data_IF_131616988602
#
_entry.id   IF_131616988602
#
_cell.length_a   1.000
_cell.length_b   1.000
_cell.length_c   1.000
_cell.angle_alpha   90.00
_cell.angle_beta   90.00
_cell.angle_gamma   90.00
#
_symmetry.space_group_name_H-M   'P 1'
#
loop_
_entity.id
_entity.type
_entity.pdbx_description
1 polymer ?
#
# COMPACT_ATOMS: atom_id res chain seq x y z
N UNK A 1 -27.73 -11.14 -3.62
CA UNK A 1 -28.69 -10.59 -4.81
C UNK A 1 -28.63 -10.27 -6.45
N UNK A 2 -27.63 -9.74 -6.13
CA UNK A 2 -27.50 -9.64 -7.64
C UNK A 2 -26.80 -11.04 -8.78
N UNK A 3 -26.12 -11.12 -8.36
CA UNK A 3 -25.22 -13.07 -8.60
C UNK A 3 -26.31 -13.79 -8.85
N UNK A 4 -27.41 -14.03 -8.24
CA UNK A 4 -28.60 -15.15 -8.11
C UNK A 4 -29.62 -14.85 -9.56
N UNK A 5 -29.82 -13.14 -9.91
CA UNK A 5 -29.91 -12.91 -11.00
C UNK A 5 -29.69 -13.00 -12.11
N UNK A 6 -28.32 -13.01 -12.24
CA UNK A 6 -27.43 -13.22 -13.43
C UNK A 6 -27.43 -14.61 -13.51
N UNK A 7 -28.24 -15.38 -12.75
CA UNK A 7 -28.40 -17.10 -13.28
C UNK A 7 -27.10 -17.74 -12.55
N UNK A 8 -26.03 -17.32 -11.48
CA UNK A 8 -24.95 -17.55 -10.81
C UNK A 8 -25.57 -18.27 -9.66
N UNK A 9 -24.60 -18.71 -9.27
CA UNK A 9 -24.90 -19.62 -7.65
C UNK A 9 -24.18 -18.58 -7.01
N UNK A 10 -24.94 -18.11 -6.13
CA UNK A 10 -24.36 -17.25 -4.81
C UNK A 10 -22.92 -18.07 -4.07
N UNK A 11 -22.95 -19.16 -3.93
CA UNK A 11 -22.32 -20.10 -2.69
C UNK A 11 -21.11 -20.33 -3.41
N UNK A 12 -20.95 -20.41 -5.13
CA UNK A 12 -19.85 -20.66 -5.69
C UNK A 12 -19.00 -19.40 -5.54
N UNK A 13 -19.68 -17.91 -5.54
CA UNK A 13 -18.91 -16.87 -5.59
C UNK A 13 -18.21 -17.02 -4.33
N UNK A 14 -19.36 -16.98 -3.00
CA UNK A 14 -18.25 -17.16 -1.87
C UNK A 14 -17.42 -17.93 -1.79
N UNK A 15 -17.12 -19.51 -2.10
CA UNK A 15 -16.17 -20.44 -2.60
C UNK A 15 -15.10 -19.60 -3.19
N UNK A 16 -15.41 -19.19 -4.30
CA UNK A 16 -14.02 -18.28 -4.82
C UNK A 16 -13.42 -17.52 -4.11
N UNK A 17 -14.37 -16.58 -3.23
CA UNK A 17 -13.35 -15.54 -2.36
C UNK A 17 -12.22 -16.58 -1.36
N UNK A 18 -13.03 -17.19 -0.59
CA UNK A 18 -11.94 -18.12 -0.19
C UNK A 18 -10.69 -19.32 -0.58
N UNK A 19 -10.81 -19.07 -1.46
CA UNK A 19 -9.69 -19.67 -2.83
C UNK A 19 -9.06 -18.40 -3.17
N UNK A 20 -9.35 -17.48 -3.23
CA UNK A 20 -8.84 -16.43 -3.38
C UNK A 20 -7.67 -16.20 -2.53
N UNK A 21 -8.51 -16.41 -1.03
CA UNK A 21 -7.91 -16.04 0.16
C UNK A 21 -7.01 -17.24 0.64
N UNK A 22 -6.76 -18.11 -0.26
CA UNK A 22 -5.80 -19.33 0.14
C UNK A 22 -6.68 -20.15 1.28
N UNK A 23 -8.01 -20.21 1.91
CA UNK A 23 -8.46 -20.91 3.20
C UNK A 23 -9.42 -21.91 2.28
N UNK A 24 -9.57 -22.22 1.14
CA UNK A 24 -9.96 -23.35 -0.30
C UNK A 24 -8.83 -23.55 -1.51
N UNK A 25 -9.26 -24.85 -1.58
CA UNK A 25 -8.25 -25.42 -2.16
C UNK A 25 -8.44 -25.08 -3.69
N UNK A 26 -7.98 -24.86 -4.77
CA UNK A 26 -8.33 -24.51 -6.10
C UNK A 26 -8.61 -25.57 -7.08
N UNK A 27 -8.79 -25.96 -8.10
CA UNK A 27 -8.97 -27.07 -8.84
C UNK A 27 -7.81 -27.04 -9.22
N UNK A 28 -6.89 -25.66 -9.72
CA UNK A 28 -5.84 -25.66 -10.46
C UNK A 28 -4.84 -24.83 -10.49
N UNK A 29 -3.61 -24.80 -9.73
CA UNK A 29 -3.01 -23.84 -9.68
C UNK A 29 -1.73 -24.06 -10.44
N UNK A 30 -1.03 -22.47 -10.88
CA UNK A 30 -0.21 -21.94 -11.79
C UNK A 30 1.28 -23.48 -11.29
N UNK A 31 2.06 -23.85 -12.04
CA UNK A 31 3.10 -24.46 -11.24
C UNK A 31 4.20 -23.51 -10.11
N UNK A 32 3.90 -22.35 -10.18
CA UNK A 32 4.90 -21.24 -8.91
C UNK A 32 3.79 -20.99 -7.60
N UNK A 33 2.36 -21.66 -7.87
CA UNK A 33 1.51 -21.06 -7.30
C UNK A 33 1.02 -22.36 -6.14
N UNK A 34 0.53 -22.42 -4.50
CA UNK A 34 0.25 -23.20 -3.89
C UNK A 34 -1.14 -22.15 -3.34
N UNK A 35 -1.67 -23.01 -2.35
CA UNK A 35 -2.86 -22.19 -1.30
C UNK A 35 -2.11 -21.93 -0.30
N UNK A 36 -0.52 -22.50 0.16
CA UNK A 36 -0.02 -21.34 0.97
C UNK A 36 0.41 -20.10 0.11
N UNK A 37 0.86 -19.81 -0.96
CA UNK A 37 1.06 -18.83 -1.56
C UNK A 37 -0.15 -17.66 -1.78
N UNK A 38 -1.43 -18.11 -2.08
CA UNK A 38 -2.62 -17.29 -1.83
C UNK A 38 -2.75 -16.99 -0.32
N UNK A 39 -2.48 -17.67 0.58
CA UNK A 39 -2.90 -17.41 1.74
C UNK A 39 -1.77 -16.34 2.26
N UNK A 40 -0.65 -16.91 2.12
CA UNK A 40 0.72 -15.41 2.33
C UNK A 40 0.32 -14.18 1.69
N UNK A 41 -0.24 -14.64 0.39
CA UNK A 41 -0.47 -12.94 -0.33
C UNK A 41 -1.76 -12.44 0.60
N UNK A 42 -3.04 -12.95 0.67
CA UNK A 42 -3.62 -12.76 1.61
C UNK A 42 -2.99 -11.72 2.80
N UNK A 43 -2.42 -12.38 4.06
CA UNK A 43 -1.65 -12.18 4.93
C UNK A 43 -1.19 -10.94 4.80
N UNK A 44 -0.42 -10.76 3.39
CA UNK A 44 0.41 -9.68 2.87
C UNK A 44 -0.32 -8.06 2.77
N UNK A 45 -1.40 -8.55 2.31
CA UNK A 45 -2.51 -7.19 2.11
C UNK A 45 -3.20 -7.20 3.49
N UNK A 46 -3.59 -7.94 4.19
CA UNK A 46 -4.13 -7.57 5.44
C UNK A 46 -3.54 -6.83 6.32
N UNK A 47 -2.20 -7.30 6.32
CA UNK A 47 -1.15 -6.43 6.94
C UNK A 47 -1.51 -4.70 7.19
N UNK A 48 -1.34 -4.20 5.93
CA UNK A 48 -1.27 -2.62 5.80
C UNK A 48 -2.91 -2.11 6.09
N UNK A 49 -3.91 -3.38 5.92
CA UNK A 49 -5.02 -3.01 6.35
C UNK A 49 -5.04 -2.90 7.70
N UNK A 50 -4.71 -3.32 8.89
CA UNK A 50 -4.42 -3.38 10.17
C UNK A 50 -4.20 -2.59 10.56
N UNK A 51 -2.71 -1.88 9.97
CA UNK A 51 -1.92 -0.85 10.86
C UNK A 51 -3.10 0.73 10.30
N UNK A 52 -3.64 0.27 9.01
CA UNK A 52 -4.45 1.71 8.85
C UNK A 52 -5.66 1.78 9.55
N UNK A 53 -6.24 0.93 9.75
CA UNK A 53 -7.40 1.00 10.56
C UNK A 53 -7.34 0.84 12.05
N UNK A 54 -6.00 0.86 12.18
CA UNK A 54 -5.55 1.35 13.90
C UNK A 54 -4.87 2.41 14.27
N UNK A 55 -4.30 3.13 12.89
CA UNK A 55 -4.09 4.58 12.66
C UNK A 55 -5.06 5.72 12.78
N UNK A 56 -6.66 5.26 12.03
CA UNK A 56 -7.43 5.98 12.17
C UNK A 56 -8.33 5.99 13.28
N UNK A 57 -8.56 4.68 13.96
CA UNK A 57 -8.95 4.07 15.65
C UNK A 57 -8.27 5.20 16.56
N UNK A 58 -6.80 5.48 16.46
CA UNK A 58 -5.72 5.82 17.68
C UNK A 58 -6.36 7.72 17.19
N UNK A 59 -6.57 8.11 16.14
CA UNK A 59 -6.95 9.13 15.63
C UNK A 59 -8.43 9.47 16.51
N UNK A 60 -9.58 8.54 15.74
CA UNK A 60 -10.20 8.58 16.77
C UNK A 60 -10.76 8.97 18.26
N UNK A 61 -9.58 8.28 19.00
CA UNK A 61 -9.76 8.41 20.63
C UNK A 61 -9.12 9.71 20.61
N UNK A 62 -8.30 10.35 19.93
CA UNK A 62 -7.59 11.58 20.43
C UNK A 62 -8.81 12.91 19.81
N UNK A 63 -10.11 12.71 19.29
CA UNK A 63 -11.11 13.08 19.01
C UNK A 63 -10.81 14.28 17.44
N UNK A 64 -9.83 13.42 17.09
CA UNK A 64 -9.37 13.86 15.48
C UNK A 64 -10.21 12.57 14.27
N UNK A 65 -10.76 13.00 13.29
CA UNK A 65 -11.44 12.30 12.52
C UNK A 65 -9.81 12.36 10.96
N UNK A 66 -8.96 11.64 11.19
CA UNK A 66 -8.44 11.21 9.76
C UNK A 66 -8.64 10.58 9.18
N UNK A 67 -9.47 10.91 7.62
CA UNK A 67 -9.21 10.72 6.59
C UNK A 67 -7.95 10.23 5.73
N UNK A 68 -6.43 10.91 5.89
CA UNK A 68 -5.57 11.07 5.14
C UNK A 68 -4.39 10.37 5.50
N UNK A 69 -5.26 8.76 5.85
CA UNK A 69 -3.73 7.68 5.92
C UNK A 69 -3.77 6.97 4.41
N UNK A 70 -4.35 7.39 3.38
CA UNK A 70 -3.98 7.15 2.10
C UNK A 70 -2.62 7.82 1.63
N UNK A 71 -3.09 9.40 1.57
CA UNK A 71 -1.99 10.29 1.56
C UNK A 71 -0.63 9.90 2.54
N UNK A 72 -0.62 10.17 3.94
CA UNK A 72 0.39 9.25 4.54
C UNK A 72 1.21 7.93 4.05
N UNK A 73 0.27 6.89 3.69
CA UNK A 73 1.16 5.88 2.96
C UNK A 73 1.83 6.06 1.88
N UNK A 74 1.05 6.91 0.96
CA UNK A 74 1.99 7.29 -0.38
C UNK A 74 3.21 8.35 0.13
N UNK A 75 2.89 9.58 0.94
CA UNK A 75 3.80 9.80 0.67
C UNK A 75 5.66 9.00 1.40
N UNK A 76 4.88 8.24 2.60
CA UNK A 76 5.91 7.39 3.53
C UNK A 76 6.74 6.57 2.23
N UNK A 77 6.11 5.75 1.23
CA UNK A 77 6.20 4.86 0.44
C UNK A 77 6.72 5.55 -0.76
N UNK A 78 6.82 6.95 -0.74
CA UNK A 78 7.32 7.63 -2.13
C UNK A 78 8.77 7.94 -1.68
N UNK A 79 8.84 8.59 -0.53
CA UNK A 79 9.92 9.03 0.40
C UNK A 79 10.93 7.54 0.41
N UNK A 80 10.73 6.36 1.09
CA UNK A 80 11.07 5.54 1.24
C UNK A 80 11.84 4.69 -0.10
N UNK A 81 11.10 4.72 -1.52
CA UNK A 81 11.52 4.10 -2.18
C UNK A 81 12.10 5.30 -3.22
N UNK A 82 12.46 6.64 -3.05
CA UNK A 82 13.41 7.93 -3.13
C UNK A 82 14.83 7.16 -2.62
N UNK A 83 14.75 7.14 -0.98
CA UNK A 83 16.11 7.68 -0.37
C UNK A 83 16.58 5.71 0.08
N UNK A 84 15.77 4.62 0.01
CA UNK A 84 16.74 3.31 -0.06
C UNK A 84 16.52 2.38 -0.93
N UNK A 85 14.56 2.61 -1.80
CA UNK A 85 14.41 1.61 -2.91
C UNK A 85 15.38 1.64 -3.62
N UNK A 86 15.90 2.97 -4.35
CA UNK A 86 17.40 2.95 -5.33
C UNK A 86 18.91 2.97 -4.62
N UNK A 87 19.04 3.21 -3.79
CA UNK A 87 20.34 2.91 -2.89
C UNK A 87 20.79 1.25 -2.86
N UNK A 88 22.10 1.07 -2.95
CA UNK A 88 22.79 -0.10 -3.09
C UNK A 88 22.78 -0.56 -1.07
N UNK A 89 22.18 -0.22 -0.23
CA UNK A 89 22.41 -0.69 1.18
C UNK A 89 22.03 -2.28 1.25
N UNK A 90 22.47 -2.80 1.99
CA UNK A 90 22.41 -4.10 2.40
C UNK A 90 21.07 -4.37 3.07
N UNK A 91 20.47 -5.13 2.85
CA UNK A 91 18.98 -5.95 3.20
C UNK A 91 18.85 -6.03 4.57
N UNK A 92 19.73 -5.72 5.69
CA UNK A 92 19.93 -5.58 6.93
C UNK A 92 19.61 -4.04 7.31
N UNK A 93 20.63 -2.84 6.78
CA UNK A 93 20.00 -1.17 6.94
C UNK A 93 18.84 -1.08 6.11
N UNK A 94 18.57 -1.65 4.79
CA UNK A 94 17.60 -1.05 4.26
C UNK A 94 16.62 -1.37 4.83
N UNK A 95 16.12 -2.73 5.32
CA UNK A 95 14.77 -2.83 6.16
C UNK A 95 14.05 -2.06 7.11
N UNK A 96 15.38 -1.95 8.29
CA UNK A 96 15.10 -0.89 9.20
C UNK A 96 15.00 0.18 9.14
N UNK A 97 15.68 0.94 8.01
CA UNK A 97 15.51 2.17 7.44
C UNK A 97 14.20 2.82 6.47
N UNK A 98 13.71 1.30 5.77
CA UNK A 98 12.27 1.96 5.31
C UNK A 98 11.50 1.95 6.28
N UNK A 99 11.52 1.21 7.29
CA UNK A 99 10.17 1.48 8.15
C UNK A 99 10.63 2.76 8.86
N UNK A 100 11.84 3.33 9.29
CA UNK A 100 11.84 4.55 9.90
C UNK A 100 11.57 5.70 9.40
N UNK A 101 11.77 5.28 7.96
CA UNK A 101 11.34 6.87 7.21
C UNK A 101 9.87 6.61 6.96
N UNK A 102 9.53 5.53 6.93
CA UNK A 102 7.47 5.60 7.21
C UNK A 102 7.18 5.92 8.06
N UNK A 103 8.20 5.30 9.34
CA UNK A 103 7.02 5.94 10.74
C UNK A 103 7.47 7.70 10.76
N UNK A 104 8.51 8.27 10.61
CA UNK A 104 8.73 9.98 10.50
C UNK A 104 7.89 10.59 9.68
N UNK A 105 8.09 10.26 8.20
CA UNK A 105 7.08 10.89 6.94
C UNK A 105 5.32 10.30 7.23
N UNK A 106 5.25 9.44 7.82
CA UNK A 106 3.65 9.26 7.82
C UNK A 106 3.28 9.96 9.20
N UNK A 107 3.89 9.89 10.30
CA UNK A 107 3.92 10.90 11.81
C UNK A 107 4.21 12.38 11.05
N UNK A 108 4.70 12.86 10.25
CA UNK A 108 4.85 14.37 9.95
C UNK A 108 3.38 15.02 8.86
N UNK A 109 2.89 13.94 8.50
CA UNK A 109 1.89 14.27 7.58
C UNK A 109 0.67 14.36 8.57
N UNK A 110 0.49 13.65 9.07
CA UNK A 110 -0.26 13.10 9.91
C UNK A 110 -0.24 14.32 11.33
N UNK A 111 0.90 15.00 11.49
CA UNK A 111 1.43 15.96 12.59
C UNK A 111 0.67 17.31 11.91
N UNK A 112 1.18 17.59 10.40
CA UNK A 112 0.65 18.30 9.67
C UNK A 112 -1.22 18.38 9.60
N UNK A 113 -1.71 17.36 9.68
CA UNK A 113 -3.09 17.90 9.64
C UNK A 113 -4.06 18.37 11.25
N UNK A 114 -2.94 17.51 12.09
CA UNK A 114 -3.10 17.77 13.24
C UNK A 114 -2.49 19.74 13.88
N UNK A 115 -1.80 19.74 13.42
CA UNK A 115 -1.33 21.29 13.22
C UNK A 115 -2.13 22.26 12.67
N UNK A 116 -2.76 22.23 11.49
CA UNK A 116 -3.59 22.60 10.66
C UNK A 116 -5.07 22.64 11.35
N UNK A 117 -5.59 22.28 12.22
CA UNK A 117 -6.70 21.88 13.06
C UNK A 117 -6.16 22.97 14.26
N UNK A 118 -5.03 22.68 14.98
CA UNK A 118 -4.92 23.42 16.53
C UNK A 118 -4.78 24.55 16.05
N UNK A 119 -4.21 25.28 14.94
CA UNK A 119 -3.36 26.72 14.73
C UNK A 119 -4.76 27.38 13.78
N UNK A 120 -5.19 26.79 12.83
CA UNK A 120 -5.87 27.27 12.23
C UNK A 120 -7.53 27.23 12.32
N UNK A 121 -7.39 26.15 12.90
CA UNK A 121 -9.12 25.83 13.69
C UNK A 121 -10.27 25.08 11.74
N UNK A 122 -8.70 24.97 11.02
CA UNK A 122 -9.52 24.14 10.15
C UNK A 122 -9.75 22.83 9.85
N UNK A 123 -10.87 22.77 9.70
CA UNK A 123 -11.52 20.82 9.50
C UNK A 123 -10.75 19.87 9.43
N UNK A 124 -10.80 18.81 9.97
CA UNK A 124 -9.46 17.97 10.05
C UNK A 124 -10.31 16.77 8.76
N UNK A 125 -11.52 16.85 8.47
CA UNK A 125 -11.67 15.68 7.64
C UNK A 125 -11.43 16.62 5.99
N UNK A 126 -11.96 17.76 5.98
CA UNK A 126 -11.43 18.65 4.94
C UNK A 126 -9.89 18.78 4.67
N UNK A 127 -8.93 18.82 6.06
CA UNK A 127 -7.81 18.73 5.27
C UNK A 127 -7.12 17.73 4.98
N UNK A 128 -7.26 16.91 5.41
CA UNK A 128 -6.89 15.06 5.49
C UNK A 128 -7.58 14.60 3.94
N UNK A 129 -8.51 14.84 3.30
CA UNK A 129 -8.77 14.79 1.96
C UNK A 129 -8.14 15.41 0.77
N UNK A 130 -7.71 17.32 1.29
CA UNK A 130 -7.10 17.79 0.34
C UNK A 130 -5.17 17.45 -0.06
N UNK A 131 -4.73 16.72 1.04
CA UNK A 131 -3.92 16.54 1.66
C UNK A 131 -3.26 15.09 0.51
N UNK A 132 -4.85 14.09 1.21
CA UNK A 132 -4.69 13.00 0.03
C UNK A 132 -4.57 13.20 -1.25
N UNK A 133 -5.21 14.06 -1.83
CA UNK A 133 -5.29 14.68 -3.64
C UNK A 133 -3.98 15.50 -3.73
N UNK A 134 -3.73 16.12 -3.06
CA UNK A 134 -2.40 16.81 -2.92
C UNK A 134 -0.99 16.08 -3.29
N UNK A 135 -1.19 14.97 -2.17
CA UNK A 135 0.17 14.34 -2.20
C UNK A 135 0.25 13.15 -3.61
N UNK A 136 -1.16 12.64 -3.90
CA UNK A 136 -1.57 11.89 -5.35
C UNK A 136 -0.76 12.71 -6.12
N UNK A 137 -1.29 14.13 -6.65
CA UNK A 137 -0.77 14.87 -7.45
C UNK A 137 0.65 14.75 -7.69
N UNK A 138 1.41 15.46 -6.64
CA UNK A 138 2.77 16.09 -6.76
C UNK A 138 3.81 14.86 -6.98
N UNK A 139 3.43 13.86 -6.28
CA UNK A 139 3.86 12.06 -5.94
C UNK A 139 4.22 12.15 -7.63
N UNK A 140 2.74 11.77 -8.29
CA UNK A 140 2.76 11.21 -9.04
C UNK A 140 3.39 12.30 -10.86
N UNK A 141 3.36 13.38 -10.35
CA UNK A 141 3.76 14.73 -10.68
C UNK A 141 5.82 14.12 -10.65
N UNK A 142 6.31 13.83 -9.91
CA UNK A 142 7.80 13.34 -9.51
C UNK A 142 8.12 11.98 -9.96
N UNK A 143 6.97 11.14 -10.09
CA UNK A 143 7.05 9.81 -10.69
C UNK A 143 7.51 9.82 -11.98
N UNK A 144 6.73 10.63 -12.97
CA UNK A 144 6.10 10.83 -14.27
C UNK A 144 7.29 11.10 -14.54
N UNK A 145 8.18 12.05 -14.00
CA UNK A 145 9.00 13.48 -14.91
C UNK A 145 10.09 12.60 -14.59
N UNK A 146 10.81 12.36 -13.38
CA UNK A 146 11.91 11.89 -13.21
C UNK A 146 12.02 10.41 -12.93
N UNK A 147 11.36 9.70 -12.71
CA UNK A 147 11.28 8.03 -12.04
C UNK A 147 11.06 7.22 -13.35
N UNK A 148 9.77 7.73 -14.25
CA UNK A 148 9.51 7.04 -15.57
C UNK A 148 10.52 7.16 -16.45
N UNK A 149 10.49 5.53 -17.58
CA UNK A 149 11.31 5.66 -18.82
C UNK A 149 9.98 6.07 -19.74
N UNK A 150 10.87 6.97 -20.37
CA UNK A 150 9.60 7.33 -21.49
C UNK A 150 9.52 6.36 -22.15
N UNK A 151 10.38 5.51 -22.83
CA UNK A 151 10.43 4.34 -23.39
C UNK A 151 9.30 2.92 -22.94
N UNK A 152 9.75 2.43 -21.73
CA UNK A 152 9.08 1.35 -21.26
C UNK A 152 7.76 1.59 -20.18
N UNK A 153 7.42 3.05 -20.11
CA UNK A 153 6.60 3.72 -19.02
C UNK A 153 6.45 3.22 -17.58
N UNK A 154 8.06 2.56 -17.81
CA UNK A 154 8.10 1.85 -16.03
C UNK A 154 9.06 3.03 -15.16
N UNK A 155 8.48 2.67 -14.02
CA UNK A 155 9.59 3.01 -13.06
C UNK A 155 11.11 2.43 -12.87
N UNK A 156 11.65 2.88 -12.38
CA UNK A 156 13.02 1.69 -12.04
C UNK A 156 12.87 0.20 -11.69
N UNK A 157 13.23 -0.53 -11.61
CA UNK A 157 12.78 -1.42 -10.11
C UNK A 157 13.62 -0.82 -8.70
N UNK A 158 13.20 -1.57 -8.07
CA UNK A 158 13.37 -1.52 -6.14
C UNK A 158 14.10 -2.68 -6.14
N UNK A 159 15.40 -2.02 -5.31
CA UNK A 159 16.32 -2.87 -5.12
C UNK A 159 15.97 -3.92 -4.12
N UNK A 160 16.07 -5.59 -4.45
CA UNK A 160 15.95 -6.11 -3.57
C UNK A 160 15.56 -6.17 -2.10
N UNK A 161 16.82 -5.97 -1.92
CA UNK A 161 17.64 -5.90 -0.43
C UNK A 161 16.00 -4.60 0.35
N UNK A 162 15.47 -3.60 0.12
CA UNK A 162 14.78 -2.70 0.40
C UNK A 162 13.69 -3.10 0.35
N UNK A 163 13.29 -4.35 0.17
CA UNK A 163 12.15 -4.99 0.61
C UNK A 163 11.65 -5.38 1.49
N UNK A 164 10.21 -5.41 1.80
CA UNK A 164 10.32 -5.45 3.70
C UNK A 164 9.11 -7.33 2.41
N UNK A 165 10.54 -8.17 2.81
CA UNK A 165 9.84 -9.74 2.31
C UNK A 165 10.70 -10.14 3.53
N UNK A 166 9.80 -10.78 3.60
CA UNK A 166 10.67 -12.02 4.57
C UNK A 166 11.30 -13.51 4.09
N UNK A 167 10.47 -13.77 2.82
CA UNK A 167 11.09 -14.57 2.27
C UNK A 167 11.04 -14.25 0.55
N UNK A 168 12.45 -14.27 -0.05
CA UNK A 168 12.36 -13.43 -1.52
C UNK A 168 12.08 -14.41 -2.67
N UNK A 169 11.90 -16.14 -2.03
CA UNK A 169 11.44 -17.25 -3.16
C UNK A 169 9.91 -17.22 -3.27
N UNK A 170 9.39 -17.23 -1.66
CA UNK A 170 8.10 -17.78 -2.25
C UNK A 170 6.75 -16.68 -2.37
N UNK A 171 7.47 -15.27 -2.47
CA UNK A 171 6.56 -13.89 -1.94
C UNK A 171 7.05 -13.46 -3.79
N UNK A 172 7.66 -13.13 -4.47
CA UNK A 172 8.54 -12.83 -5.74
C UNK A 172 7.53 -12.65 -6.64
N UNK A 173 6.33 -13.09 -6.70
CA UNK A 173 5.32 -13.43 -7.47
C UNK A 173 4.09 -12.14 -7.21
N UNK A 174 4.08 -11.79 -5.68
CA UNK A 174 3.40 -10.94 -5.08
C UNK A 174 3.08 -9.19 -5.54
N UNK A 175 4.81 -8.70 -5.66
CA UNK A 175 5.47 -7.94 -5.64
C UNK A 175 5.54 -7.01 -7.18
N UNK A 176 4.91 -7.93 -8.83
CA UNK A 176 5.25 -7.38 -9.59
C UNK A 176 4.19 -6.75 -9.72
N UNK A 177 2.88 -6.20 -8.54
CA UNK A 177 1.70 -5.48 -8.42
C UNK A 177 2.09 -4.12 -7.94
N UNK A 178 3.12 -4.11 -6.79
CA UNK A 178 3.43 -3.21 -6.20
C UNK A 178 3.78 -2.11 -6.72
N UNK A 179 4.27 -1.88 -7.83
CA UNK A 179 3.99 -0.88 -9.09
C UNK A 179 3.10 0.34 -8.66
N UNK A 180 3.66 1.19 -8.14
CA UNK A 180 2.53 2.39 -7.79
C UNK A 180 1.81 1.90 -9.17
N UNK A 181 0.46 2.14 -8.67
CA UNK A 181 -0.47 2.55 -9.98
C UNK A 181 -0.70 3.57 -11.09
N UNK A 182 0.79 3.10 -12.34
CA UNK A 182 1.16 4.45 -13.18
C UNK A 182 0.04 4.23 -14.54
N UNK A 183 -0.82 3.41 -14.04
CA UNK A 183 -2.25 3.83 -14.93
C UNK A 183 -2.49 5.08 -14.96
N UNK A 184 -2.57 5.92 -15.68
CA UNK A 184 -3.16 7.63 -16.19
C UNK A 184 -4.73 7.02 -16.39
N UNK A 185 -5.08 7.45 -15.58
CA UNK A 185 -6.99 7.53 -15.65
C UNK A 185 -7.39 8.42 -16.91
#
# INVERSE_FOLDING_TARGET
MIIAVTGSNPFKAYYALLQGGGLAPKSSYASYKSMLTDFMSYVNYFTPMIFAALAVAVALRAGLFNIGVSGQMLAAGFTASIVVGYSSLNAVLAKPLVVIIGLIVGGLVGALIGFLKYRFNINEVVSSIMLNYTFQYVISFFINTFFVDPVSRQSKEISAASRLTLMDTMVAVSYTHLTLPTTPY
#
